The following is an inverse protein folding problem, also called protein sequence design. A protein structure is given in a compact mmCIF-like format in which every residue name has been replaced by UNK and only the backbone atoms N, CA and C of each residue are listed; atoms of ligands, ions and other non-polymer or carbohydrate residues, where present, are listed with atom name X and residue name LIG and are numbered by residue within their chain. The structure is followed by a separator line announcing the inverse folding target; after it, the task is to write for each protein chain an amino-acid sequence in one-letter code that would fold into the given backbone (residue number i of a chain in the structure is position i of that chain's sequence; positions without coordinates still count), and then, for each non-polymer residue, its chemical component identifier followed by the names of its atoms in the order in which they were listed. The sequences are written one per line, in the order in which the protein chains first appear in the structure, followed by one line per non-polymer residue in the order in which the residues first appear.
data_IF_175086563659
#
_entry.id   IF_175086563659
#
_cell.length_a   1.000
_cell.length_b   1.000
_cell.length_c   1.000
_cell.angle_alpha   90.00
_cell.angle_beta   90.00
_cell.angle_gamma   90.00
#
_symmetry.space_group_name_H-M   'P 1'
#
loop_
_entity.id
_entity.type
_entity.pdbx_description
1 polymer ?
#
# COMPACT_ATOMS: atom_id res chain seq x y z
N UNK A 1 26.55 2.13 -2.00
CA UNK A 1 25.23 3.08 -2.87
C UNK A 1 24.89 4.52 -2.20
N UNK A 2 25.71 5.67 -2.81
CA UNK A 2 25.33 6.91 -2.17
C UNK A 2 24.32 7.24 -2.01
N UNK A 3 23.26 8.00 -1.43
CA UNK A 3 21.58 8.53 -1.45
C UNK A 3 21.45 9.00 -2.63
N UNK A 4 22.49 10.09 -2.97
CA UNK A 4 21.88 10.56 -4.76
C UNK A 4 22.02 9.69 -5.48
N UNK A 5 22.62 8.68 -5.71
CA UNK A 5 22.58 7.56 -6.47
C UNK A 5 20.90 6.99 -6.77
N UNK A 6 20.96 6.71 -5.62
CA UNK A 6 19.60 5.91 -5.27
C UNK A 6 18.28 6.83 -5.80
N UNK A 7 18.25 8.09 -5.15
CA UNK A 7 16.80 9.28 -5.50
C UNK A 7 16.85 9.25 -7.41
N UNK A 8 18.18 9.48 -8.07
CA UNK A 8 18.33 9.71 -9.21
C UNK A 8 17.07 7.88 -9.67
N UNK A 9 17.02 7.37 -9.36
CA UNK A 9 16.09 5.84 -9.78
C UNK A 9 14.96 5.72 -8.99
N UNK A 10 14.44 7.43 -8.47
CA UNK A 10 13.33 6.85 -8.23
C UNK A 10 12.16 8.16 -8.62
N UNK A 11 11.42 7.93 -9.12
CA UNK A 11 10.47 8.93 -10.28
C UNK A 11 9.33 8.82 -8.75
N UNK A 12 9.35 10.08 -8.70
CA UNK A 12 7.35 10.56 -7.68
C UNK A 12 6.63 11.11 -8.67
N UNK A 13 5.43 10.63 -8.69
CA UNK A 13 4.41 11.17 -8.96
C UNK A 13 3.47 11.28 -7.64
N UNK A 14 2.83 12.57 -7.73
CA UNK A 14 2.00 13.22 -6.54
C UNK A 14 0.70 13.67 -7.25
N UNK A 15 -0.14 13.22 -7.35
CA UNK A 15 -1.96 13.62 -7.79
C UNK A 15 -2.44 14.01 -6.67
N UNK A 16 -2.99 15.13 -7.27
CA UNK A 16 -3.88 16.30 -5.67
C UNK A 16 -4.92 16.15 -6.82
N UNK A 17 -5.71 15.36 -6.91
CA UNK A 17 -6.74 14.90 -6.91
C UNK A 17 -7.61 13.71 -7.61
N UNK A 18 -8.85 13.13 -7.34
CA UNK A 18 -8.90 11.78 -7.70
C UNK A 18 -8.89 11.13 -9.24
N UNK A 19 -9.01 12.47 -10.32
CA UNK A 19 -8.63 12.17 -11.66
C UNK A 19 -7.53 12.22 -12.05
N UNK A 20 -6.50 13.11 -11.81
CA UNK A 20 -5.45 12.86 -11.47
C UNK A 20 -4.66 11.67 -11.22
N UNK A 21 -5.08 10.96 -9.88
CA UNK A 21 -4.96 9.82 -9.27
C UNK A 21 -5.03 8.66 -10.49
N UNK A 22 -6.44 8.36 -11.28
CA UNK A 22 -6.76 7.54 -11.95
C UNK A 22 -6.12 7.97 -13.17
N UNK A 23 -5.53 8.60 -13.68
CA UNK A 23 -5.56 9.39 -14.61
C UNK A 23 -3.41 8.87 -14.65
N UNK A 24 -2.69 8.73 -13.66
CA UNK A 24 -1.46 8.14 -13.72
C UNK A 24 -1.87 6.18 -13.57
N UNK A 25 -2.80 5.99 -12.86
CA UNK A 25 -2.31 4.22 -12.65
C UNK A 25 -3.07 4.09 -14.17
N UNK A 26 -3.79 4.83 -15.12
CA UNK A 26 -4.67 4.70 -16.60
C UNK A 26 -3.41 4.48 -17.15
N UNK A 27 -2.03 5.50 -17.00
CA UNK A 27 -1.03 5.95 -17.97
C UNK A 27 -0.14 4.69 -17.98
N UNK A 28 0.01 4.04 -16.61
CA UNK A 28 0.54 2.78 -16.32
C UNK A 28 0.14 1.64 -16.51
N UNK A 29 -0.78 1.70 -16.65
CA UNK A 29 -1.87 0.20 -17.62
C UNK A 29 -1.72 0.44 -19.27
N UNK A 30 -1.79 1.50 -19.72
CA UNK A 30 -1.56 1.85 -21.08
C UNK A 30 0.16 1.69 -21.61
N UNK A 31 0.58 1.69 -20.78
CA UNK A 31 2.36 1.76 -20.99
C UNK A 31 2.91 0.21 -21.72
N UNK A 32 3.11 0.11 -22.68
CA UNK A 32 3.93 -0.79 -23.37
C UNK A 32 5.14 -1.40 -22.40
N UNK A 33 5.63 -0.39 -22.10
CA UNK A 33 6.87 -0.80 -21.20
C UNK A 33 6.60 0.10 -20.07
N UNK A 34 7.13 -0.12 -18.51
CA UNK A 34 7.59 0.58 -17.17
C UNK A 34 8.96 0.56 -17.48
N UNK A 35 9.45 1.57 -17.51
CA UNK A 35 10.69 1.96 -17.29
C UNK A 35 11.06 3.34 -17.20
N UNK A 36 12.24 3.94 -16.52
CA UNK A 36 12.67 5.18 -15.90
C UNK A 36 14.02 5.12 -15.83
N UNK A 37 14.61 5.88 -17.06
CA UNK A 37 16.47 6.45 -16.77
C UNK A 37 17.17 5.17 -17.18
N UNK A 38 16.48 4.80 -18.75
CA UNK A 38 16.71 3.43 -19.39
C UNK A 38 16.73 2.27 -18.05
N UNK A 39 16.11 1.77 -17.02
CA UNK A 39 16.01 0.32 -16.14
C UNK A 39 14.48 0.42 -16.07
N UNK A 40 14.38 -1.17 -16.07
CA UNK A 40 13.33 -1.18 -15.73
C UNK A 40 12.62 -1.14 -14.14
N UNK A 41 11.22 -0.60 -14.14
CA UNK A 41 10.66 -0.20 -12.79
C UNK A 41 10.31 -1.77 -11.87
N UNK A 42 10.52 -1.90 -10.75
CA UNK A 42 10.67 -3.45 -10.41
C UNK A 42 9.35 -3.41 -9.45
N UNK A 43 9.14 -1.78 -8.53
CA UNK A 43 8.43 -1.83 -7.80
C UNK A 43 7.49 -0.35 -7.93
N UNK A 44 6.07 -0.43 -7.55
CA UNK A 44 5.36 0.90 -7.47
C UNK A 44 4.75 1.05 -6.09
N UNK A 45 4.89 2.01 -5.63
CA UNK A 45 4.09 2.14 -4.13
C UNK A 45 3.25 3.23 -4.63
N UNK A 46 1.54 3.08 -3.80
CA UNK A 46 0.57 3.78 -3.75
C UNK A 46 0.48 4.30 -2.47
N UNK A 47 0.96 5.08 -1.99
CA UNK A 47 1.22 6.03 -0.58
C UNK A 47 -0.46 7.20 -0.58
N UNK A 48 -1.56 7.05 -0.14
CA UNK A 48 -2.17 5.54 -0.34
C UNK A 48 -3.26 5.46 -1.03
N UNK A 49 -3.80 4.14 -1.39
CA UNK A 49 -5.36 3.97 -1.91
C UNK A 49 -6.51 4.81 -1.70
N UNK A 50 -6.28 4.71 -0.40
CA UNK A 50 -7.66 5.09 0.03
C UNK A 50 -8.40 6.33 0.21
N UNK A 51 -7.02 7.38 0.49
CA UNK A 51 -7.68 8.96 0.03
C UNK A 51 -8.07 9.36 -0.66
N UNK A 52 -7.26 9.31 -2.26
CA UNK A 52 -8.20 9.89 -3.18
C UNK A 52 -9.64 9.53 -3.49
N UNK A 53 -10.01 8.58 -3.07
CA UNK A 53 -11.46 7.98 -3.21
C UNK A 53 -12.10 8.44 -1.90
N UNK A 54 -11.89 7.83 -0.88
CA UNK A 54 -12.44 8.69 0.51
C UNK A 54 -12.84 10.04 0.95
N UNK A 55 -12.01 10.74 0.23
CA UNK A 55 -11.62 12.10 0.16
C UNK A 55 -12.75 12.83 -0.48
N UNK A 56 -12.80 12.54 -2.03
CA UNK A 56 -13.35 13.13 -2.96
C UNK A 56 -14.81 12.48 -3.33
N UNK A 57 -15.50 11.15 -2.87
CA UNK A 57 -17.06 10.82 -3.25
C UNK A 57 -17.71 10.75 -1.85
N UNK A 58 -18.57 11.67 -1.62
CA UNK A 58 -19.13 11.82 -0.46
C UNK A 58 -19.92 10.34 -0.23
N UNK A 59 -20.73 9.59 -1.52
CA UNK A 59 -21.60 8.68 -1.71
C UNK A 59 -20.71 7.38 -1.39
N UNK A 60 -20.84 6.73 -0.39
CA UNK A 60 -20.45 5.16 0.21
C UNK A 60 -20.22 4.29 -0.70
N UNK A 61 -21.79 4.69 -1.90
CA UNK A 61 -22.39 3.11 -2.76
C UNK A 61 -21.72 3.69 -3.51
N UNK A 62 -20.85 3.85 -4.14
CA UNK A 62 -19.98 4.79 -5.16
C UNK A 62 -18.88 4.62 -5.47
N UNK A 63 -18.39 4.80 -4.18
CA UNK A 63 -16.65 4.12 -3.91
C UNK A 63 -16.61 2.66 -4.16
N UNK A 64 -17.02 1.64 -4.29
CA UNK A 64 -16.71 0.44 -4.18
C UNK A 64 -16.55 -0.24 -5.76
N UNK A 65 -16.44 0.93 -6.78
CA UNK A 65 -16.66 0.98 -8.08
C UNK A 65 -15.26 1.23 -8.49
N UNK A 66 -14.84 2.48 -7.79
CA UNK A 66 -13.58 3.04 -7.82
C UNK A 66 -12.29 2.37 -7.18
N UNK A 67 -12.46 1.42 -5.87
CA UNK A 67 -12.00 0.84 -5.70
C UNK A 67 -11.61 -0.56 -6.82
N UNK A 68 -12.80 -1.02 -7.01
CA UNK A 68 -12.48 -2.26 -7.68
C UNK A 68 -11.56 -1.87 -8.69
N UNK A 69 -11.78 -0.96 -9.54
CA UNK A 69 -11.45 -0.52 -10.98
C UNK A 69 -9.67 0.27 -11.17
N UNK A 70 -9.32 0.50 -10.01
CA UNK A 70 -8.22 0.98 -9.13
C UNK A 70 -7.41 -0.78 -9.14
N UNK A 71 -7.51 -1.52 -8.24
CA UNK A 71 -7.32 -2.74 -7.75
C UNK A 71 -7.18 -3.81 -9.01
N UNK A 72 -8.24 -3.96 -9.61
CA UNK A 72 -8.01 -4.54 -10.95
C UNK A 72 -7.02 -3.91 -12.04
N UNK A 73 -7.04 -2.67 -12.02
CA UNK A 73 -6.14 -1.71 -13.01
C UNK A 73 -4.69 -2.17 -12.26
N UNK A 74 -4.64 -2.03 -11.22
CA UNK A 74 -3.26 -2.59 -10.42
C UNK A 74 -2.79 -4.03 -10.95
N UNK A 75 -3.49 -4.82 -10.24
CA UNK A 75 -3.31 -6.35 -10.36
C UNK A 75 -2.71 -6.61 -11.59
N UNK A 76 -3.28 -5.95 -13.11
CA UNK A 76 -3.34 -6.19 -14.27
C UNK A 76 -2.22 -5.71 -14.80
N UNK A 77 -1.45 -4.20 -14.30
CA UNK A 77 -0.25 -3.61 -14.37
C UNK A 77 0.69 -4.70 -14.04
N UNK A 78 0.85 -5.18 -12.45
CA UNK A 78 1.97 -6.36 -11.70
C UNK A 78 2.11 -7.41 -12.72
N UNK A 79 0.97 -8.03 -13.13
CA UNK A 79 1.06 -9.27 -13.93
C UNK A 79 1.39 -9.13 -15.50
N UNK A 80 1.22 -8.34 -15.98
CA UNK A 80 1.37 -7.37 -17.49
C UNK A 80 3.06 -7.38 -17.10
N UNK A 81 3.75 -6.74 -16.26
CA UNK A 81 5.37 -6.17 -16.52
C UNK A 81 5.84 -6.78 -15.29
N UNK A 82 5.47 -7.52 -14.36
CA UNK A 82 6.38 -8.44 -13.06
C UNK A 82 7.15 -7.58 -12.27
N UNK A 83 5.44 -6.79 -12.02
CA UNK A 83 6.15 -5.41 -11.02
C UNK A 83 5.60 -5.85 -9.39
N UNK A 84 6.46 -5.73 -8.24
CA UNK A 84 5.70 -5.34 -7.36
C UNK A 84 5.16 -4.35 -6.98
N UNK A 85 3.54 -3.84 -6.52
CA UNK A 85 2.80 -3.38 -6.02
C UNK A 85 2.35 -3.54 -4.83
N UNK A 86 2.80 -2.00 -3.68
CA UNK A 86 2.80 -1.96 -2.62
C UNK A 86 1.66 -0.66 -2.47
N UNK A 87 0.39 -1.33 -1.64
CA UNK A 87 -0.32 -0.08 -1.00
C UNK A 87 -0.21 0.10 0.23
N UNK A 88 -0.23 1.40 0.29
CA UNK A 88 -0.80 1.96 1.85
C UNK A 88 -2.54 1.89 1.88
N UNK A 89 -2.94 1.96 3.00
CA UNK A 89 -4.46 1.72 2.96
C UNK A 89 -4.73 2.51 4.35
N UNK A 90 -5.46 2.86 4.61
CA UNK A 90 -5.83 3.87 6.17
C UNK A 90 -7.10 2.46 6.66
N UNK A 91 -7.20 2.42 7.96
CA UNK A 91 -8.10 2.05 8.43
C UNK A 91 -9.01 2.78 9.53
N UNK A 92 -10.35 2.41 8.82
CA UNK A 92 -11.72 3.38 8.76
C UNK A 92 -12.59 2.77 10.10
N UNK A 93 -13.22 3.47 10.55
CA UNK A 93 -14.14 2.99 11.25
C UNK A 93 -15.59 2.20 10.56
N UNK A 94 -16.00 1.07 10.58
CA UNK A 94 -17.03 0.02 10.57
C UNK A 94 -18.19 -0.14 11.63
N UNK A 95 -19.19 0.68 11.40
CA UNK A 95 -20.92 0.48 11.88
C UNK A 95 -21.01 -0.49 11.54
N UNK A 96 -21.91 -1.89 12.12
CA UNK A 96 -22.99 -2.83 11.73
C UNK A 96 -24.45 -2.11 11.83
N UNK A 97 -25.27 -3.55 11.71
CA UNK A 97 -27.08 -2.87 11.60
C UNK A 97 -27.02 -3.00 13.22
N UNK A 98 -26.38 -3.30 13.82
CA UNK A 98 -26.27 -3.43 15.67
C UNK A 98 -26.26 -2.35 16.37
N UNK A 99 -25.11 -1.12 15.87
CA UNK A 99 -24.77 -0.10 16.18
C UNK A 99 -23.08 -0.29 16.71
N UNK A 100 -22.84 -1.45 16.80
CA UNK A 100 -21.14 -1.92 17.25
C UNK A 100 -20.62 -1.19 16.32
N UNK A 101 -19.45 -0.32 16.56
CA UNK A 101 -18.58 0.10 15.80
C UNK A 101 -16.98 -1.20 15.92
N UNK A 102 -16.98 -0.89 15.07
CA UNK A 102 -14.91 -1.89 14.73
C UNK A 102 -14.34 -1.05 14.13
N UNK A 103 -13.01 -1.54 14.17
CA UNK A 103 -11.99 -1.16 13.12
C UNK A 103 -11.73 -1.72 12.14
N UNK A 104 -11.71 -1.36 10.15
CA UNK A 104 -11.26 -2.00 9.20
C UNK A 104 -10.43 -1.30 8.41
N UNK A 105 -10.21 -2.26 7.85
CA UNK A 105 -9.13 -1.66 6.12
C UNK A 105 -10.64 -0.72 5.27
N UNK A 106 -9.99 0.26 5.03
CA UNK A 106 -10.44 1.43 3.67
C UNK A 106 -11.11 0.36 2.40
N UNK A 107 -12.31 0.22 1.57
CA UNK A 107 -12.41 -0.64 0.66
C UNK A 107 -12.92 -1.71 1.17
N UNK A 108 -12.89 -2.24 2.60
CA UNK A 108 -13.67 -3.64 3.23
C UNK A 108 -13.20 -4.58 2.36
N UNK A 109 -14.34 -5.35 2.08
CA UNK A 109 -14.07 -6.80 0.90
C UNK A 109 -13.37 -6.63 -0.19
N UNK A 110 -13.92 -5.43 -0.86
CA UNK A 110 -12.94 -5.28 -2.17
C UNK A 110 -11.98 -5.16 -2.27
N UNK A 111 -11.07 -4.55 -1.27
CA UNK A 111 -9.83 -4.74 -1.45
C UNK A 111 -9.50 -5.76 -0.65
N UNK A 112 -9.93 -6.40 0.54
CA UNK A 112 -9.40 -7.79 0.60
C UNK A 112 -9.90 -8.68 -0.27
N UNK A 113 -10.63 -8.90 -1.15
CA UNK A 113 -10.75 -9.75 -2.45
C UNK A 113 -9.28 -9.85 -3.20
N UNK A 114 -8.99 -8.72 -3.69
CA UNK A 114 -8.00 -8.37 -4.74
C UNK A 114 -6.74 -8.85 -4.40
N UNK A 115 -6.24 -8.46 -2.97
CA UNK A 115 -5.04 -8.01 -2.46
C UNK A 115 -4.84 -9.42 -2.14
N UNK A 116 -3.22 -9.96 -2.31
CA UNK A 116 -3.20 -11.43 -2.01
C UNK A 116 -2.13 -11.26 -0.55
N UNK A 117 -1.79 -10.39 -0.34
CA UNK A 117 -0.76 -10.19 0.94
C UNK A 117 -1.31 -8.60 1.47
N UNK A 118 -2.08 -9.31 3.09
CA UNK A 118 -2.40 -7.89 3.81
C UNK A 118 -1.53 -8.47 5.08
N UNK A 119 -0.99 -7.19 5.40
CA UNK A 119 -0.19 -5.94 6.47
C UNK A 119 -0.91 -5.69 7.65
N UNK A 120 -0.99 -5.73 8.51
CA UNK A 120 -1.48 -4.96 9.76
C UNK A 120 -0.17 -4.11 10.62
N UNK A 121 -0.03 -3.03 10.13
CA UNK A 121 0.75 -2.39 10.69
C UNK A 121 0.61 -1.88 12.69
N UNK A 122 0.73 -2.23 13.73
CA UNK A 122 0.77 -1.90 14.97
C UNK A 122 1.67 -0.86 15.62
N UNK A 123 1.54 0.40 15.99
CA UNK A 123 2.70 0.59 17.06
C UNK A 123 2.61 0.41 18.49
N UNK A 124 3.27 0.15 18.82
CA UNK A 124 3.37 -0.59 20.53
C UNK A 124 4.29 0.52 21.31
N UNK A 125 5.41 1.03 20.84
CA UNK A 125 6.02 1.95 22.13
C UNK A 125 6.34 2.87 20.71
N UNK A 126 7.07 4.07 21.53
CA UNK A 126 7.36 5.13 20.52
C UNK A 126 8.23 4.88 19.03
N UNK A 127 9.32 4.06 19.17
CA UNK A 127 10.33 3.15 18.25
C UNK A 127 10.26 1.72 17.77
N UNK A 128 9.16 0.99 18.74
CA UNK A 128 8.52 -0.10 18.28
C UNK A 128 7.46 -0.60 17.95
N UNK A 129 7.37 -0.77 16.69
CA UNK A 129 5.83 -1.49 16.05
C UNK A 129 6.01 -2.95 15.99
N UNK A 130 4.71 -3.45 15.73
CA UNK A 130 4.67 -4.88 15.24
C UNK A 130 4.20 -4.73 14.01
N UNK A 131 4.13 -5.76 13.02
CA UNK A 131 3.69 -6.28 11.39
C UNK A 131 3.05 -7.17 11.73
N UNK A 132 1.72 -7.74 11.40
CA UNK A 132 0.70 -8.97 11.34
C UNK A 132 0.58 -9.34 9.44
N UNK A 133 1.15 -10.32 9.28
CA UNK A 133 0.55 -10.59 8.25
C UNK A 133 -1.29 -11.71 8.58
N UNK A 134 -2.02 -10.33 8.25
CA UNK A 134 -3.17 -11.69 8.25
C UNK A 134 -3.63 -12.27 6.68
N UNK A 135 -3.25 -11.72 5.99
CA UNK A 135 -3.79 -12.97 4.68
C UNK A 135 -2.52 -12.95 3.89
N UNK A 136 -2.11 -14.12 3.27
CA UNK A 136 -1.54 -14.51 2.41
C UNK A 136 -2.01 -15.83 1.83
N UNK A 137 -1.74 -16.12 0.25
CA UNK A 137 -1.88 -17.38 -0.16
C UNK A 137 -1.19 -18.71 0.03
N UNK A 138 0.31 -18.38 0.55
CA UNK A 138 1.20 -18.82 0.98
C UNK A 138 1.88 -18.68 2.03
N UNK A 139 1.63 -18.19 3.05
CA UNK A 139 2.20 -18.44 4.24
C UNK A 139 1.01 -18.09 5.46
N UNK A 140 1.42 -18.64 6.49
CA UNK A 140 0.62 -18.82 7.81
C UNK A 140 0.34 -17.08 7.95
N UNK A 141 -0.77 -16.43 9.20
CA UNK A 141 -0.63 -15.49 9.58
C UNK A 141 0.56 -15.67 10.68
N UNK A 142 1.10 -14.65 10.78
CA UNK A 142 2.32 -14.55 11.68
C UNK A 142 2.73 -13.30 11.76
N UNK A 143 3.24 -12.44 13.03
CA UNK A 143 3.45 -11.58 13.89
C UNK A 143 5.01 -11.57 13.99
N UNK A 144 5.23 -10.17 13.36
CA UNK A 144 6.99 -10.00 13.94
C UNK A 144 7.22 -8.32 14.11
N UNK A 145 8.21 -7.95 15.20
CA UNK A 145 8.20 -6.87 15.70
C UNK A 145 9.78 -6.13 15.02
N UNK A 146 9.26 -4.40 14.68
CA UNK A 146 10.74 -4.34 14.24
C UNK A 146 10.84 -2.78 15.01
N UNK A 147 11.88 -1.99 14.94
CA UNK A 147 12.25 -0.90 14.95
C UNK A 147 11.99 0.21 13.53
N UNK A 148 11.47 1.24 14.07
CA UNK A 148 12.08 2.03 13.11
C UNK A 148 13.00 3.33 14.09
N UNK A 149 14.06 3.29 13.29
CA UNK A 149 15.13 4.34 13.31
C UNK A 149 15.36 5.87 12.54
N UNK A 150 16.66 6.52 12.78
CA UNK A 150 17.10 7.17 12.15
C UNK A 150 17.49 6.95 10.78
N UNK A 151 17.91 5.68 10.74
CA UNK A 151 18.22 4.64 9.21
C UNK A 151 17.30 3.84 8.48
N UNK A 152 16.00 4.36 9.05
CA UNK A 152 14.41 3.42 8.59
C UNK A 152 14.67 2.45 9.29
N UNK A 153 14.01 1.03 8.81
CA UNK A 153 12.92 -0.17 9.58
C UNK A 153 14.11 -0.94 10.19
N UNK A 154 14.32 -1.44 11.35
CA UNK A 154 15.48 -2.49 11.53
C UNK A 154 15.04 -3.65 12.30
N UNK A 155 15.86 -4.82 12.54
CA UNK A 155 15.17 -5.87 13.37
C UNK A 155 15.41 -5.65 15.05
N UNK A 156 14.91 -5.90 15.64
CA UNK A 156 14.93 -6.22 16.91
C UNK A 156 16.39 -6.49 17.56
N UNK A 157 16.42 -7.72 17.09
CA UNK A 157 17.71 -8.31 17.40
C UNK A 157 18.55 -7.72 17.21
N UNK A 158 19.13 -6.97 16.18
CA UNK A 158 20.11 -5.80 15.64
C UNK A 158 21.10 -5.31 16.81
N UNK A 159 19.92 -4.79 18.51
CA UNK A 159 19.78 -4.07 19.30
C UNK A 159 20.51 -4.55 20.20
N UNK A 160 20.30 -5.96 20.39
CA UNK A 160 21.65 -6.41 21.66
C UNK A 160 22.44 -6.72 21.59
N UNK A 161 23.31 -6.50 20.45
CA UNK A 161 24.62 -6.21 20.78
C UNK A 161 25.34 -4.85 21.18
N UNK A 162 24.52 -4.25 21.11
CA UNK A 162 25.39 -2.63 21.59
C UNK A 162 24.91 -2.32 22.83
N UNK A 163 25.31 -3.06 24.17
CA UNK A 163 25.51 -2.62 25.88
C UNK A 163 26.79 -3.55 26.11
#
# INVERSE_FOLDING_TARGET
MEESEVLKNIQLLSPSSLDEFLEAISYLKEAVDISYNGKQVKVIIIDSLSMPIICSIDDPSIRPIYFSKVLHDLNYIAIKHDIAIVITNEIVTHSDKDGNSSYASAGGHYVSEVVFNKLESTRISDDKFAIRLLKSPIMPEISVTFLITGDGVRSVESFRHKV
#
